data_IF_572951712682
#
_entry.id   IF_572951712682
#
_cell.length_a   1.000
_cell.length_b   1.000
_cell.length_c   1.000
_cell.angle_alpha   90.00
_cell.angle_beta   90.00
_cell.angle_gamma   90.00
#
_symmetry.space_group_name_H-M   'P 1'
#
loop_
_entity.id
_entity.type
_entity.pdbx_description
1 polymer ?
#
# COMPACT_ATOMS: atom_id res chain seq x y z
N UNK A 1 -23.04 24.06 -18.16
CA UNK A 1 -22.43 23.20 -18.24
C UNK A 1 -22.94 21.76 -17.59
N UNK A 2 -23.70 20.71 -18.31
CA UNK A 2 -23.98 19.69 -17.79
C UNK A 2 -23.05 18.55 -17.79
N UNK A 3 -22.84 18.17 -15.90
CA UNK A 3 -21.99 17.37 -15.50
C UNK A 3 -22.39 15.67 -15.77
N UNK A 4 -20.97 15.24 -16.50
CA UNK A 4 -21.88 13.97 -17.10
C UNK A 4 -21.37 13.22 -16.21
N UNK A 5 -22.42 12.23 -15.88
CA UNK A 5 -22.49 11.19 -15.01
C UNK A 5 -21.69 10.18 -15.59
N UNK A 6 -20.20 10.15 -14.49
CA UNK A 6 -19.53 8.72 -14.60
C UNK A 6 -20.59 7.09 -14.01
N UNK A 7 -21.09 6.70 -15.16
CA UNK A 7 -21.66 5.70 -14.74
C UNK A 7 -20.43 4.21 -14.44
N UNK A 8 -20.75 4.21 -13.33
CA UNK A 8 -19.45 2.99 -12.27
C UNK A 8 -20.05 1.68 -13.08
N UNK A 9 -18.90 1.37 -14.12
CA UNK A 9 -19.69 -0.57 -14.73
C UNK A 9 -19.86 -1.69 -13.01
N UNK A 10 -20.98 -1.36 -12.34
CA UNK A 10 -21.36 -2.70 -11.88
C UNK A 10 -21.90 -4.00 -12.54
N UNK A 11 -21.67 -4.84 -12.00
CA UNK A 11 -22.43 -6.26 -12.40
C UNK A 11 -23.55 -6.58 -11.76
N UNK A 12 -24.24 -6.89 -12.99
CA UNK A 12 -25.62 -7.26 -12.73
C UNK A 12 -26.04 -8.16 -11.41
N UNK A 13 -26.84 -7.74 -10.70
CA UNK A 13 -27.16 -8.37 -9.63
C UNK A 13 -27.79 -10.38 -9.66
N UNK A 14 -28.29 -10.74 -10.89
CA UNK A 14 -28.12 -11.97 -11.65
C UNK A 14 -26.83 -12.62 -11.56
N UNK A 15 -25.76 -12.08 -12.22
CA UNK A 15 -24.45 -12.40 -12.08
C UNK A 15 -24.05 -12.63 -10.98
N UNK A 16 -23.92 -11.86 -9.76
CA UNK A 16 -23.61 -11.56 -8.65
C UNK A 16 -24.19 -12.56 -7.66
N UNK A 17 -25.13 -12.97 -8.05
CA UNK A 17 -25.76 -14.00 -7.28
C UNK A 17 -25.48 -15.49 -7.62
N UNK A 18 -24.45 -15.66 -8.65
CA UNK A 18 -23.79 -16.96 -8.91
C UNK A 18 -22.79 -17.41 -7.71
N UNK A 19 -23.30 -19.04 -7.75
CA UNK A 19 -22.52 -19.44 -6.31
C UNK A 19 -20.66 -19.17 -6.72
N UNK A 20 -20.18 -18.97 -7.83
CA UNK A 20 -18.62 -18.59 -7.89
C UNK A 20 -18.67 -17.00 -7.83
N UNK A 21 -19.41 -16.19 -7.51
CA UNK A 21 -19.19 -14.51 -7.21
C UNK A 21 -19.70 -14.40 -5.95
N UNK A 22 -20.06 -15.18 -5.06
CA UNK A 22 -20.35 -15.21 -3.21
C UNK A 22 -19.22 -14.31 -2.82
N UNK A 23 -17.55 -14.41 -2.98
CA UNK A 23 -16.78 -13.75 -2.90
C UNK A 23 -17.24 -12.36 -3.07
N UNK A 24 -17.21 -12.11 -4.63
CA UNK A 24 -17.30 -10.98 -4.58
C UNK A 24 -18.71 -9.83 -4.17
N UNK A 25 -19.70 -10.92 -4.09
CA UNK A 25 -21.02 -10.43 -3.56
C UNK A 25 -20.92 -9.69 -2.37
N UNK A 26 -20.07 -10.72 -1.21
CA UNK A 26 -20.24 -10.20 0.12
C UNK A 26 -19.13 -8.57 -0.25
N UNK A 27 -18.36 -9.03 -0.89
CA UNK A 27 -17.25 -7.39 -0.97
C UNK A 27 -17.84 -6.06 -1.49
N UNK A 28 -18.88 -6.19 -2.37
CA UNK A 28 -19.65 -5.69 -2.85
C UNK A 28 -20.91 -4.78 -2.79
N UNK A 29 -21.66 -5.95 -1.27
CA UNK A 29 -22.35 -5.24 -0.05
C UNK A 29 -21.61 -4.87 0.58
N UNK A 30 -20.46 -5.06 1.71
CA UNK A 30 -19.72 -4.00 2.54
C UNK A 30 -19.16 -2.77 2.15
N UNK A 31 -19.15 -2.60 0.79
CA UNK A 31 -18.79 -1.59 0.01
C UNK A 31 -20.21 -0.90 -0.48
N UNK A 32 -21.38 -1.45 -0.06
CA UNK A 32 -22.33 -0.49 -0.34
C UNK A 32 -22.71 0.07 1.12
N UNK A 33 -22.94 -0.63 2.01
CA UNK A 33 -23.03 -0.70 3.54
C UNK A 33 -22.41 0.40 3.90
N UNK A 34 -20.89 -0.09 3.83
CA UNK A 34 -19.89 1.51 4.26
C UNK A 34 -20.39 2.94 3.42
N UNK A 35 -20.70 3.07 2.36
CA UNK A 35 -21.05 3.95 1.10
C UNK A 35 -22.05 4.87 1.78
N UNK A 36 -23.65 3.81 2.02
CA UNK A 36 -24.22 3.97 2.19
C UNK A 36 -24.44 4.47 3.71
N UNK A 37 -23.43 3.78 4.67
CA UNK A 37 -23.14 4.42 6.08
C UNK A 37 -22.91 5.48 6.09
N UNK A 38 -21.65 6.03 5.41
CA UNK A 38 -21.15 7.75 5.03
C UNK A 38 -21.76 8.07 4.70
N UNK A 39 -22.68 8.03 3.91
CA UNK A 39 -23.67 8.90 3.21
C UNK A 39 -24.75 9.38 4.66
N UNK A 40 -25.25 8.37 5.25
CA UNK A 40 -26.69 8.22 6.12
C UNK A 40 -25.45 9.46 7.36
N UNK A 41 -24.52 8.93 8.03
CA UNK A 41 -24.38 9.55 9.05
C UNK A 41 -23.27 10.76 9.04
N UNK A 42 -22.71 11.25 7.79
CA UNK A 42 -22.15 12.53 7.80
C UNK A 42 -22.76 13.95 7.93
N UNK A 43 -23.82 13.80 7.60
CA UNK A 43 -24.76 14.70 7.91
C UNK A 43 -25.04 15.07 9.98
N UNK A 44 -24.79 14.13 10.47
CA UNK A 44 -24.94 14.13 11.81
C UNK A 44 -23.73 13.90 12.15
N UNK A 45 -22.63 13.66 12.29
CA UNK A 45 -20.97 13.92 12.67
C UNK A 45 -20.66 15.09 12.75
N UNK A 46 -20.50 15.99 13.45
CA UNK A 46 -19.71 16.97 13.58
C UNK A 46 -18.32 16.77 13.51
N UNK A 47 -17.40 17.71 12.71
CA UNK A 47 -15.64 17.70 12.68
C UNK A 47 -15.20 17.24 13.77
N UNK A 48 -15.67 18.20 14.85
CA UNK A 48 -15.10 17.91 16.43
C UNK A 48 -15.24 16.21 16.73
N UNK A 49 -16.71 15.68 16.45
CA UNK A 49 -16.90 14.07 17.10
C UNK A 49 -15.65 13.73 16.50
N UNK A 50 -15.25 13.97 14.95
CA UNK A 50 -14.49 12.79 14.07
C UNK A 50 -13.25 13.18 15.06
N UNK A 51 -12.93 14.25 14.89
CA UNK A 51 -11.40 14.32 15.57
C UNK A 51 -11.21 13.76 17.30
N UNK A 52 -12.84 13.83 18.21
CA UNK A 52 -12.22 14.00 19.36
C UNK A 52 -12.27 12.36 20.08
N UNK A 53 -13.25 11.54 19.01
CA UNK A 53 -13.16 9.83 19.11
C UNK A 53 -11.47 9.65 19.82
N UNK A 54 -11.63 8.72 20.87
CA UNK A 54 -10.82 8.13 21.34
C UNK A 54 -9.90 8.23 22.40
N UNK A 55 -9.95 9.33 23.22
CA UNK A 55 -10.06 9.53 24.43
C UNK A 55 -9.84 8.32 25.20
N UNK A 56 -10.38 7.17 25.70
CA UNK A 56 -10.90 6.09 26.49
C UNK A 56 -11.57 5.40 25.65
N UNK A 57 -10.95 4.14 26.08
CA UNK A 57 -11.51 2.94 25.60
C UNK A 57 -12.52 2.38 26.88
N UNK A 58 -13.51 1.77 26.98
CA UNK A 58 -13.79 1.26 28.07
C UNK A 58 -14.34 0.07 27.54
N UNK A 59 -13.56 -1.01 28.03
CA UNK A 59 -13.14 -2.55 27.73
C UNK A 59 -13.81 -3.04 29.57
N UNK A 60 -14.58 -4.40 29.39
CA UNK A 60 -15.18 -4.82 30.42
C UNK A 60 -14.54 -6.35 31.09
N UNK A 61 -13.18 -6.59 29.71
CA UNK A 61 -12.00 -7.72 30.17
C UNK A 61 -10.79 -7.01 30.49
N UNK A 62 -10.59 -8.09 31.85
CA UNK A 62 -9.22 -7.46 31.97
C UNK A 62 -7.97 -8.27 31.15
N UNK A 63 -8.19 -8.74 29.73
CA UNK A 63 -7.21 -9.11 29.41
C UNK A 63 -5.99 -7.90 28.86
N UNK A 64 -6.73 -7.19 28.23
CA UNK A 64 -5.05 -5.75 28.28
C UNK A 64 -4.83 -5.27 29.42
N UNK A 65 -5.25 -5.18 30.86
CA UNK A 65 -5.00 -5.16 32.04
C UNK A 65 -4.15 -5.92 32.76
N UNK A 66 -4.15 -6.78 32.40
CA UNK A 66 -3.32 -7.77 33.18
C UNK A 66 -2.48 -9.02 32.55
N UNK A 67 -3.12 -8.58 30.45
CA UNK A 67 -1.91 -9.50 29.91
C UNK A 67 -2.07 -11.04 29.77
N UNK A 68 -2.84 -11.13 30.10
CA UNK A 68 -3.59 -13.05 30.57
C UNK A 68 -3.54 -13.99 29.03
N UNK A 69 -2.68 -14.68 29.62
CA UNK A 69 -2.35 -15.74 27.92
C UNK A 69 -3.72 -16.87 28.19
N UNK A 70 -3.56 -17.55 27.27
CA UNK A 70 -4.17 -18.38 26.96
C UNK A 70 -4.84 -19.56 28.40
N UNK A 71 -5.22 -20.12 29.15
CA UNK A 71 -5.72 -20.99 29.70
C UNK A 71 -5.51 -22.90 29.85
N UNK A 72 -5.62 -22.76 28.70
CA UNK A 72 -5.15 -24.12 27.81
C UNK A 72 -3.77 -23.93 27.83
N UNK A 73 -2.78 -25.02 29.06
CA UNK A 73 -1.81 -25.14 29.16
C UNK A 73 -1.50 -27.14 29.41
N UNK A 74 -0.52 -27.89 28.33
CA UNK A 74 0.07 -28.66 28.85
C UNK A 74 1.12 -28.87 28.80
N UNK A 75 2.23 -29.44 29.49
CA UNK A 75 3.43 -29.39 29.84
C UNK A 75 3.86 -30.89 29.91
N UNK A 76 4.98 -31.03 29.86
CA UNK A 76 5.75 -32.77 29.51
C UNK A 76 5.77 -33.07 28.59
N UNK A 77 4.91 -33.08 27.39
CA UNK A 77 4.62 -33.96 26.08
C UNK A 77 3.04 -34.90 26.86
N UNK A 78 2.53 -34.09 27.69
CA UNK A 78 1.06 -34.15 27.78
C UNK A 78 0.18 -34.73 26.61
N UNK A 79 -0.60 -33.68 26.20
CA UNK A 79 -0.71 -33.24 25.17
C UNK A 79 0.16 -31.96 24.02
N UNK A 80 0.66 -33.02 23.20
CA UNK A 80 1.78 -32.19 21.88
C UNK A 80 1.20 -31.59 20.64
N UNK A 81 -0.55 -31.63 20.83
CA UNK A 81 -1.01 -30.36 20.05
C UNK A 81 -0.94 -28.95 20.71
N UNK A 82 -1.77 -29.40 22.27
CA UNK A 82 -1.34 -27.62 22.70
C UNK A 82 -0.17 -27.35 22.97
N UNK A 83 0.90 -27.78 23.12
CA UNK A 83 2.26 -27.41 23.44
C UNK A 83 2.58 -26.82 22.07
N UNK A 84 2.49 -26.93 21.01
CA UNK A 84 2.69 -26.58 19.35
C UNK A 84 1.64 -25.37 19.29
N UNK A 85 0.80 -25.38 19.69
CA UNK A 85 -0.35 -23.73 19.88
C UNK A 85 0.45 -22.47 20.46
N UNK A 86 0.93 -23.12 21.95
CA UNK A 86 1.43 -22.28 22.66
C UNK A 86 2.80 -22.21 22.06
N UNK A 87 3.55 -22.63 21.47
CA UNK A 87 5.21 -22.33 20.61
C UNK A 87 4.91 -21.14 19.94
N UNK A 88 3.86 -21.90 18.90
CA UNK A 88 3.31 -20.66 17.57
C UNK A 88 2.95 -19.16 18.02
N UNK A 89 2.08 -19.28 19.06
CA UNK A 89 1.62 -18.19 19.99
C UNK A 89 2.81 -17.65 20.20
N UNK A 90 3.88 -17.78 21.24
CA UNK A 90 5.03 -17.31 21.66
C UNK A 90 6.08 -16.74 20.92
N UNK A 91 6.07 -17.50 19.40
CA UNK A 91 6.77 -17.00 18.25
C UNK A 91 6.15 -16.07 17.40
N UNK A 92 5.04 -16.22 17.29
CA UNK A 92 3.87 -14.84 16.25
C UNK A 92 3.56 -13.70 17.43
N UNK A 93 4.38 -13.95 18.92
CA UNK A 93 4.61 -12.27 19.73
C UNK A 93 6.18 -12.06 19.78
N UNK A 94 6.94 -12.84 19.62
CA UNK A 94 8.29 -12.29 19.64
C UNK A 94 8.62 -12.02 18.18
N UNK A 95 8.09 -12.97 16.67
CA UNK A 95 7.61 -12.17 15.22
C UNK A 95 7.60 -10.13 15.74
N UNK A 96 6.04 -10.25 16.54
CA UNK A 96 5.75 -8.75 16.45
C UNK A 96 6.60 -7.70 17.15
N UNK A 97 7.02 -7.89 17.87
CA UNK A 97 8.44 -7.14 18.91
C UNK A 97 9.68 -7.20 17.87
N UNK A 98 10.04 -7.50 16.52
CA UNK A 98 10.94 -7.76 16.33
C UNK A 98 10.97 -7.13 14.86
N UNK A 99 9.51 -7.19 14.40
CA UNK A 99 9.25 -6.39 13.47
C UNK A 99 9.39 -5.09 13.71
N UNK A 100 9.39 -4.39 15.09
CA UNK A 100 9.36 -3.12 15.36
C UNK A 100 10.87 -2.69 15.66
N UNK A 101 11.89 -3.42 15.33
CA UNK A 101 13.12 -3.42 15.50
C UNK A 101 13.69 -3.95 13.89
N UNK A 102 13.06 -4.00 13.06
CA UNK A 102 13.46 -4.12 12.09
C UNK A 102 14.80 -2.95 11.47
N UNK A 103 16.12 -3.76 12.11
CA UNK A 103 17.05 -3.25 11.53
C UNK A 103 17.71 -2.59 10.07
N UNK A 104 17.04 -1.71 9.72
CA UNK A 104 17.14 -1.37 8.39
C UNK A 104 18.54 -0.29 8.28
N UNK A 105 18.86 -1.42 7.06
CA UNK A 105 20.43 -1.34 6.78
C UNK A 105 20.56 0.49 6.23
N UNK A 106 19.53 1.04 6.39
CA UNK A 106 19.55 2.31 5.20
C UNK A 106 19.03 3.54 6.25
N UNK A 107 19.30 4.43 6.85
CA UNK A 107 18.38 5.19 7.44
C UNK A 107 17.46 6.13 6.26
N UNK A 108 16.28 6.57 6.69
CA UNK A 108 15.43 7.24 6.58
C UNK A 108 16.18 8.53 5.52
N UNK A 109 16.97 9.00 5.91
CA UNK A 109 17.72 10.18 5.48
C UNK A 109 18.54 9.85 4.31
N UNK A 110 19.38 8.68 4.72
CA UNK A 110 20.03 7.93 3.43
C UNK A 110 19.26 7.71 2.28
N UNK A 111 17.92 6.94 2.49
CA UNK A 111 17.23 6.56 1.38
C UNK A 111 16.64 7.75 0.64
N UNK A 112 15.72 9.23 1.62
CA UNK A 112 15.67 10.82 1.07
C UNK A 112 17.53 11.22 0.15
N UNK A 113 18.54 11.14 1.15
CA UNK A 113 19.54 11.75 -0.18
C UNK A 113 19.61 11.00 -1.61
N UNK A 114 19.06 9.60 -1.61
CA UNK A 114 19.66 8.70 -2.53
C UNK A 114 18.55 8.87 -3.46
N UNK A 115 17.16 9.16 -3.53
CA UNK A 115 16.08 9.37 -3.98
C UNK A 115 16.10 10.97 -4.66
N UNK A 116 16.59 12.41 -4.22
CA UNK A 116 16.78 13.12 -4.53
C UNK A 116 17.73 13.10 -5.46
N UNK A 117 18.81 12.55 -5.47
CA UNK A 117 20.09 12.67 -6.15
C UNK A 117 19.90 11.67 -7.35
N UNK A 118 18.90 10.52 -7.27
CA UNK A 118 18.71 9.74 -8.36
C UNK A 118 17.56 9.97 -9.08
N UNK A 119 16.31 9.50 -8.41
CA UNK A 119 15.41 9.61 -9.01
C UNK A 119 14.99 10.89 -10.04
N UNK A 120 14.64 11.75 -9.03
CA UNK A 120 14.06 12.87 -8.98
C UNK A 120 14.04 13.36 -10.56
N UNK A 121 15.13 13.97 -10.95
CA UNK A 121 16.29 14.16 -12.51
C UNK A 121 16.09 13.17 -13.49
N UNK A 122 15.46 11.90 -12.83
CA UNK A 122 15.26 10.82 -14.19
C UNK A 122 13.49 10.52 -14.26
N UNK A 123 12.86 10.85 -13.51
CA UNK A 123 11.70 10.87 -13.18
C UNK A 123 10.87 12.10 -14.19
N UNK A 124 11.28 13.32 -13.94
CA UNK A 124 11.35 14.47 -15.06
C UNK A 124 11.21 14.34 -16.38
N UNK A 125 12.72 13.69 -16.57
CA UNK A 125 12.49 13.25 -17.93
C UNK A 125 11.53 12.91 -18.94
N UNK A 126 11.12 11.84 -17.88
CA UNK A 126 9.71 10.50 -18.43
C UNK A 126 8.46 10.95 -19.12
N UNK A 127 8.04 12.83 -18.08
CA UNK A 127 6.80 13.42 -18.37
C UNK A 127 7.57 14.65 -19.43
N UNK A 128 8.28 14.95 -19.59
CA UNK A 128 9.39 16.04 -20.15
C UNK A 128 8.44 15.65 -22.09
N UNK A 129 7.70 16.66 -22.67
CA UNK A 129 7.29 16.08 -24.07
C UNK A 129 8.18 15.75 -25.41
N UNK A 130 8.32 15.06 -26.03
CA UNK A 130 9.33 14.33 -26.68
C UNK A 130 9.70 15.49 -27.88
N UNK A 131 8.98 16.69 -27.89
CA UNK A 131 8.95 17.52 -29.09
C UNK A 131 10.04 17.85 -29.53
N UNK A 132 11.58 17.41 -29.06
CA UNK A 132 12.95 17.60 -29.84
C UNK A 132 14.26 16.84 -29.37
N UNK A 133 13.58 15.45 -29.42
CA UNK A 133 14.47 14.52 -29.54
C UNK A 133 15.16 14.75 -31.11
N UNK A 134 15.67 15.63 -31.49
CA UNK A 134 16.53 15.69 -32.61
C UNK A 134 17.81 16.26 -32.63
N UNK A 135 18.20 16.50 -31.74
CA UNK A 135 19.50 17.10 -31.59
C UNK A 135 20.01 16.15 -30.46
N UNK A 136 21.23 15.71 -30.63
CA UNK A 136 22.28 15.28 -29.90
C UNK A 136 23.26 16.54 -29.29
N UNK A 137 23.24 16.85 -28.24
CA UNK A 137 24.01 17.64 -27.99
C UNK A 137 24.59 17.10 -26.65
N UNK A 138 25.56 16.21 -26.46
CA UNK A 138 25.86 16.38 -24.91
C UNK A 138 26.00 17.63 -24.18
N UNK A 139 26.24 17.67 -22.90
CA UNK A 139 25.84 18.56 -22.13
C UNK A 139 27.34 18.21 -21.36
N UNK A 140 28.03 18.20 -21.16
CA UNK A 140 29.36 18.14 -20.19
C UNK A 140 29.40 20.15 -19.72
N UNK A 141 29.52 19.74 -18.44
CA UNK A 141 29.44 21.16 -17.54
C UNK A 141 29.81 22.89 -18.06
N UNK A 142 29.95 22.72 -19.62
CA UNK A 142 30.58 24.42 -20.30
C UNK A 142 29.23 25.44 -20.91
N UNK A 143 28.91 26.27 -20.75
CA UNK A 143 28.01 26.86 -21.37
C UNK A 143 27.49 27.17 -22.89
N UNK A 144 28.21 26.56 -23.76
CA UNK A 144 28.17 26.15 -24.97
C UNK A 144 28.25 25.12 -25.44
N UNK A 145 26.80 24.72 -26.01
CA UNK A 145 26.81 23.35 -26.56
C UNK A 145 27.14 23.15 -28.43
N UNK A 146 27.92 22.57 -28.65
CA UNK A 146 28.65 22.45 -29.68
C UNK A 146 27.71 21.11 -30.65
N UNK A 147 27.31 21.32 -31.70
CA UNK A 147 26.69 19.79 -32.26
C UNK A 147 27.03 18.88 -32.59
N UNK A 148 26.91 17.32 -31.98
CA UNK A 148 27.72 16.34 -32.51
C UNK A 148 27.34 15.72 -33.69
N UNK A 149 27.89 15.15 -34.27
CA UNK A 149 27.91 14.11 -35.61
C UNK A 149 26.81 13.00 -35.18
N UNK A 150 25.84 12.57 -36.63
CA UNK A 150 24.85 11.92 -36.05
C UNK A 150 25.88 10.63 -36.46
N UNK A 151 25.34 9.19 -35.41
CA UNK A 151 25.80 8.00 -34.94
C UNK A 151 25.54 7.18 -36.57
N UNK A 152 26.72 6.19 -36.90
CA UNK A 152 26.76 5.82 -37.93
C UNK A 152 25.40 4.55 -38.11
N UNK A 153 24.54 4.82 -38.99
CA UNK A 153 23.21 3.27 -38.91
C UNK A 153 23.77 1.80 -39.14
N UNK A 154 23.21 1.17 -38.49
CA UNK A 154 23.64 -0.10 -38.18
C UNK A 154 23.26 -0.83 -40.32
N UNK A 155 24.07 -1.06 -41.09
CA UNK A 155 24.26 -1.54 -42.27
C UNK A 155 23.80 -3.53 -41.95
N UNK A 156 22.95 -3.71 -42.26
CA UNK A 156 22.85 -5.16 -42.79
C UNK A 156 23.49 -5.64 -43.49
N UNK A 157 24.07 -6.53 -43.55
CA UNK A 157 24.98 -7.62 -44.46
C UNK A 157 23.77 -7.70 -46.00
N UNK A 158 24.46 -7.36 -46.94
CA UNK A 158 24.01 -8.04 -48.40
C UNK A 158 24.01 -9.62 -48.25
N UNK A 159 23.18 -10.48 -49.04
CA UNK A 159 23.24 -11.34 -49.01
C UNK A 159 23.88 -11.83 -50.05
#
# INVERSE_FOLDING_TARGET
MTKREDHKFQLSKSILDMKFMKRTKEKVDQETFQAEGEEYFDNLLTSKMKQESGKFIIENSFVYCEGLSEGRLSFQGMNPEIERIIELEENAKRCKEDTSKEETEITDEQMAKHYKASHVNTMAKKFAPKRNHHKYFKYDNDDNPEPVDKKPKFLKPKD
#
